data_IF_733281829735
#
_entry.id   IF_733281829735
#
_cell.length_a   1.000
_cell.length_b   1.000
_cell.length_c   1.000
_cell.angle_alpha   90.00
_cell.angle_beta   90.00
_cell.angle_gamma   90.00
#
_symmetry.space_group_name_H-M   'P 1'
#
loop_
_entity.id
_entity.type
_entity.pdbx_description
1 polymer ?
#
# COMPACT_ATOMS: atom_id res chain seq x y z
N UNK A 1 -10.55 -18.23 25.37
CA UNK A 1 -10.60 -17.26 24.56
C UNK A 1 -9.58 -16.67 24.75
N UNK A 2 -7.82 -16.78 24.30
CA UNK A 2 -7.40 -16.09 24.42
C UNK A 2 -7.09 -14.49 25.14
N UNK A 3 -6.79 -14.39 26.43
CA UNK A 3 -7.04 -12.73 26.62
C UNK A 3 -5.42 -12.12 25.80
N UNK A 4 -5.80 -11.04 25.00
CA UNK A 4 -4.88 -10.33 24.58
C UNK A 4 -4.60 -9.24 25.98
N UNK A 5 -3.35 -8.71 26.07
CA UNK A 5 -2.95 -7.56 26.50
C UNK A 5 -3.73 -6.56 26.43
N UNK A 6 -3.58 -5.32 27.38
CA UNK A 6 -4.49 -3.85 26.57
C UNK A 6 -3.57 -3.47 25.64
N UNK A 7 -1.47 -3.76 25.87
CA UNK A 7 -0.98 -3.74 24.62
C UNK A 7 -1.38 -3.96 23.12
N UNK A 8 -1.33 -5.70 23.53
CA UNK A 8 -1.68 -6.35 22.13
C UNK A 8 -2.86 -5.81 21.69
N UNK A 9 -3.96 -5.43 22.50
CA UNK A 9 -5.12 -5.15 21.45
C UNK A 9 -4.70 -3.67 20.79
N UNK A 10 -4.19 -2.57 21.78
CA UNK A 10 -3.97 -1.22 20.93
C UNK A 10 -3.15 -1.78 19.98
N UNK A 11 -1.89 -2.08 20.03
CA UNK A 11 -0.91 -2.55 18.87
C UNK A 11 -1.92 -2.81 17.54
N UNK A 12 -2.64 -4.76 17.75
CA UNK A 12 -3.30 -5.07 16.72
C UNK A 12 -4.46 -3.59 16.00
N UNK A 13 -5.49 -3.00 16.92
CA UNK A 13 -6.06 -2.34 16.60
C UNK A 13 -5.46 -1.23 15.69
N UNK A 14 -3.95 -0.29 16.08
CA UNK A 14 -3.63 0.90 15.51
C UNK A 14 -3.09 -0.65 13.90
N UNK A 15 -2.14 -1.31 13.83
CA UNK A 15 -2.10 -2.40 12.84
C UNK A 15 -3.30 -2.34 11.49
N UNK A 16 -4.19 -2.76 12.45
CA UNK A 16 -5.60 -2.78 11.30
C UNK A 16 -6.26 -1.37 10.74
N UNK A 17 -5.84 -0.37 11.74
CA UNK A 17 -6.79 0.89 11.26
C UNK A 17 -5.65 1.63 10.16
N UNK A 18 -4.18 1.03 9.83
CA UNK A 18 -3.11 0.73 9.20
C UNK A 18 -3.88 0.20 7.67
N UNK A 19 -3.97 -0.98 7.58
CA UNK A 19 -4.59 -1.61 7.10
C UNK A 19 -5.80 -0.81 6.24
N UNK A 20 -6.75 -0.50 6.58
CA UNK A 20 -7.94 -0.28 6.45
C UNK A 20 -7.74 1.59 5.38
N UNK A 21 -6.68 2.01 6.42
CA UNK A 21 -6.30 3.71 5.48
C UNK A 21 -5.18 3.41 4.39
N UNK A 22 -4.25 2.16 4.38
CA UNK A 22 -3.28 2.20 3.15
C UNK A 22 -3.96 1.18 2.07
N UNK A 23 -4.07 0.14 3.15
CA UNK A 23 -5.36 -0.85 1.14
C UNK A 23 -6.14 -0.53 0.90
N UNK A 24 -7.06 0.31 1.58
CA UNK A 24 -8.28 0.93 0.99
C UNK A 24 -7.87 2.06 -0.11
N UNK A 25 -6.36 3.06 0.10
CA UNK A 25 -6.40 4.02 -0.88
C UNK A 25 -5.27 2.78 -1.93
N UNK A 26 -4.59 2.08 -1.27
CA UNK A 26 -4.05 1.31 -2.62
C UNK A 26 -5.10 0.57 -3.62
N UNK A 27 -5.83 -0.10 -2.94
CA UNK A 27 -7.34 -0.61 -3.82
C UNK A 27 -8.07 0.18 -4.99
N UNK A 28 -8.24 1.53 -4.30
CA UNK A 28 -8.55 2.73 -5.21
C UNK A 28 -7.85 3.51 -6.20
N UNK A 29 -6.74 3.34 -5.81
CA UNK A 29 -5.84 4.03 -6.84
C UNK A 29 -4.83 3.03 -8.20
N UNK A 30 -5.04 1.65 -7.60
CA UNK A 30 -4.65 0.69 -8.62
C UNK A 30 -5.47 0.25 -9.43
N UNK A 31 -6.96 0.24 -8.85
CA UNK A 31 -8.06 0.08 -9.81
C UNK A 31 -7.81 1.36 -11.06
N UNK A 32 -7.92 2.59 -10.91
CA UNK A 32 -7.80 4.05 -11.46
C UNK A 32 -6.67 3.68 -12.48
N UNK A 33 -5.43 3.22 -11.85
CA UNK A 33 -4.83 2.89 -12.75
C UNK A 33 -4.53 2.05 -13.70
N UNK A 34 -5.21 0.77 -13.62
CA UNK A 34 -5.42 -0.20 -14.27
C UNK A 34 -6.63 0.08 -15.57
N UNK A 35 -7.76 1.20 -15.03
CA UNK A 35 -8.27 1.99 -15.78
C UNK A 35 -8.16 2.79 -16.69
N UNK A 36 -6.98 3.17 -16.27
CA UNK A 36 -6.27 4.28 -16.98
C UNK A 36 -5.06 4.25 -18.07
N UNK A 37 -5.05 2.69 -18.36
CA UNK A 37 -4.30 2.36 -19.26
C UNK A 37 -5.11 2.29 -20.93
N UNK A 38 -6.14 2.52 -20.92
CA UNK A 38 -6.73 2.64 -22.05
C UNK A 38 -7.63 3.51 -22.52
N UNK A 39 -7.65 4.26 -20.98
CA UNK A 39 -8.39 5.63 -21.56
C UNK A 39 -7.79 7.09 -20.93
N UNK A 40 -7.61 8.09 -21.37
CA UNK A 40 -7.35 9.40 -21.24
C UNK A 40 -8.04 9.96 -19.53
N UNK A 41 -9.15 9.79 -19.82
CA UNK A 41 -10.26 10.12 -18.73
C UNK A 41 -9.75 9.56 -17.47
N UNK A 42 -9.77 8.26 -17.30
CA UNK A 42 -9.23 7.04 -15.94
C UNK A 42 -7.68 7.77 -16.17
N UNK A 43 -7.05 8.14 -16.89
CA UNK A 43 -5.51 8.16 -16.87
C UNK A 43 -5.68 10.03 -15.79
N UNK A 44 -6.09 10.64 -16.17
CA UNK A 44 -6.40 12.08 -15.48
C UNK A 44 -6.99 12.12 -13.99
N UNK A 45 -8.15 11.25 -13.84
CA UNK A 45 -8.72 10.85 -12.83
C UNK A 45 -7.75 10.06 -11.68
N UNK A 46 -6.88 8.78 -12.49
CA UNK A 46 -5.94 8.56 -11.33
C UNK A 46 -4.67 9.44 -11.11
N UNK A 47 -4.56 9.92 -11.91
CA UNK A 47 -3.16 11.90 -11.50
C UNK A 47 -3.98 12.57 -10.53
N UNK A 48 -5.56 12.91 -10.54
CA UNK A 48 -5.69 13.62 -9.56
C UNK A 48 -6.09 13.09 -8.38
N UNK A 49 -6.93 11.34 -8.24
CA UNK A 49 -6.73 10.33 -6.96
C UNK A 49 -5.18 10.46 -6.12
N UNK A 50 -4.52 10.32 -7.43
CA UNK A 50 -2.83 9.72 -6.74
C UNK A 50 -2.55 11.07 -5.73
N UNK A 51 -2.67 12.25 -5.77
CA UNK A 51 -2.61 13.18 -4.88
C UNK A 51 -2.73 12.86 -3.42
N UNK A 52 -4.15 12.95 -3.19
CA UNK A 52 -4.67 12.04 -1.82
C UNK A 52 -4.10 10.86 -1.48
N UNK A 53 -4.22 9.88 -2.56
CA UNK A 53 -4.32 8.03 -1.83
C UNK A 53 -2.89 8.35 -1.17
N UNK A 54 -1.89 9.19 -1.99
CA UNK A 54 -0.47 8.46 -1.60
C UNK A 54 -0.16 9.19 -0.24
N UNK A 55 -0.27 10.07 0.53
CA UNK A 55 0.03 10.63 1.76
C UNK A 55 -1.04 9.15 2.33
N UNK A 56 -1.97 9.03 2.23
CA UNK A 56 -3.20 7.85 3.02
C UNK A 56 -2.45 6.94 3.21
N UNK A 57 -1.81 6.03 1.83
CA UNK A 57 -0.49 5.26 1.78
C UNK A 57 0.55 5.11 2.67
N UNK A 58 1.17 6.21 2.74
CA UNK A 58 1.80 6.51 3.81
C UNK A 58 1.89 6.36 4.87
N UNK A 59 1.02 7.24 5.69
CA UNK A 59 0.13 7.02 6.73
C UNK A 59 -0.47 5.54 7.32
N UNK A 60 -1.07 4.79 6.18
CA UNK A 60 -1.40 3.23 6.54
C UNK A 60 -0.06 2.34 6.87
N UNK A 61 1.18 2.74 6.07
CA UNK A 61 2.18 1.69 5.95
C UNK A 61 2.75 2.19 7.26
N UNK A 62 2.98 2.90 7.81
CA UNK A 62 3.18 3.98 9.08
C UNK A 62 2.55 3.26 10.00
N UNK A 63 1.22 3.24 10.42
CA UNK A 63 0.41 2.83 11.03
C UNK A 63 0.24 1.21 11.50
N UNK A 64 0.61 0.79 10.24
CA UNK A 64 0.60 -1.03 9.97
C UNK A 64 1.86 -1.15 10.52
N UNK A 65 3.08 -0.44 10.73
CA UNK A 65 4.41 -1.02 10.91
C UNK A 65 4.61 -0.60 12.30
N UNK A 66 3.55 0.69 12.71
CA UNK A 66 3.95 0.93 14.38
C UNK A 66 3.02 -0.54 15.23
N UNK A 67 1.91 -0.43 14.51
CA UNK A 67 1.22 -1.16 15.07
C UNK A 67 1.19 -2.91 15.20
N UNK A 68 1.99 -3.11 14.38
CA UNK A 68 2.74 -5.02 14.09
C UNK A 68 4.08 -4.75 15.29
N UNK A 69 4.69 -3.64 15.55
CA UNK A 69 6.05 -3.89 16.43
C UNK A 69 5.16 -3.69 17.65
N UNK A 70 4.13 -2.44 18.24
CA UNK A 70 3.41 -3.09 19.22
C UNK A 70 2.84 -4.32 19.95
N UNK A 71 2.10 -4.49 18.74
CA UNK A 71 1.59 -5.98 18.74
C UNK A 71 2.51 -7.12 19.03
N UNK A 72 3.95 -7.34 18.33
CA UNK A 72 4.88 -8.08 18.60
C UNK A 72 5.73 -7.96 19.72
N UNK A 73 5.65 -7.02 20.14
CA UNK A 73 6.64 -6.64 21.21
C UNK A 73 7.00 -7.97 22.40
N UNK A 74 5.86 -8.63 22.59
CA UNK A 74 5.93 -9.41 24.08
C UNK A 74 6.86 -11.06 23.51
N UNK A 75 6.55 -11.33 21.90
CA UNK A 75 6.92 -12.68 21.31
C UNK A 75 8.56 -12.16 20.89
N UNK A 76 8.84 -10.84 20.36
CA UNK A 76 10.11 -10.76 19.59
C UNK A 76 9.98 -11.37 18.21
N UNK A 77 11.15 -10.86 17.59
CA UNK A 77 11.24 -11.64 15.87
C UNK A 77 10.32 -12.83 16.02
N UNK A 78 9.37 -13.28 15.35
CA UNK A 78 9.13 -14.39 14.75
C UNK A 78 9.16 -14.77 12.78
N UNK A 79 8.81 -15.82 12.40
CA UNK A 79 9.07 -15.99 11.04
C UNK A 79 7.79 -15.11 10.29
N UNK A 80 6.64 -15.17 10.84
CA UNK A 80 5.56 -14.25 10.34
C UNK A 80 5.80 -12.77 10.58
N UNK A 81 6.50 -12.49 11.09
CA UNK A 81 6.50 -10.80 11.67
C UNK A 81 7.99 -10.31 11.00
N UNK A 82 9.03 -11.23 10.55
CA UNK A 82 10.33 -11.29 9.04
C UNK A 82 9.81 -11.46 8.33
N UNK A 83 8.37 -11.95 7.89
CA UNK A 83 7.98 -12.22 6.48
C UNK A 83 7.21 -10.65 6.26
N UNK A 84 6.04 -10.71 6.86
CA UNK A 84 5.35 -9.50 7.28
C UNK A 84 6.63 -7.81 7.03
N UNK A 85 7.38 -7.71 7.67
CA UNK A 85 8.41 -6.77 7.16
C UNK A 85 9.52 -6.31 6.10
N UNK A 86 9.90 -7.98 5.68
CA UNK A 86 10.25 -7.88 4.55
C UNK A 86 9.21 -8.08 3.29
N UNK A 87 7.71 -7.84 3.09
CA UNK A 87 7.03 -7.29 2.71
C UNK A 87 6.92 -5.93 2.43
N UNK A 88 7.13 -5.12 3.53
CA UNK A 88 6.43 -3.68 4.17
C UNK A 88 7.70 -3.46 3.50
N UNK A 89 9.27 -3.45 3.51
CA UNK A 89 9.92 -2.94 2.93
C UNK A 89 9.80 -2.98 1.25
N UNK A 90 9.45 -3.84 0.87
CA UNK A 90 9.16 -4.39 -0.53
C UNK A 90 8.19 -3.26 -1.26
N UNK A 91 6.69 -2.71 -0.19
CA UNK A 91 5.61 -2.00 -0.36
C UNK A 91 6.50 -0.59 -0.09
N UNK A 92 7.26 -0.28 0.37
CA UNK A 92 8.10 0.96 0.43
C UNK A 92 9.28 1.27 -0.10
N UNK A 93 9.86 -0.17 -1.00
CA UNK A 93 10.46 0.11 -2.50
C UNK A 93 9.80 1.00 -3.50
N UNK A 94 8.59 0.40 -3.58
CA UNK A 94 7.67 -0.03 -4.71
C UNK A 94 6.71 1.94 -4.42
N UNK A 95 6.35 1.98 -3.04
CA UNK A 95 6.11 3.74 -3.22
C UNK A 95 7.50 4.73 -3.60
N UNK A 96 8.41 4.51 -3.18
CA UNK A 96 9.57 5.25 -3.76
C UNK A 96 9.74 5.29 -5.53
N UNK A 97 9.72 3.91 -5.87
CA UNK A 97 9.39 3.67 -7.04
C UNK A 97 8.45 4.36 -8.03
N UNK A 98 7.19 4.46 -7.42
CA UNK A 98 6.05 5.29 -7.84
C UNK A 98 6.52 7.11 -8.04
N UNK A 99 6.65 7.29 -6.56
CA UNK A 99 6.51 8.41 -5.62
C UNK A 99 7.90 9.43 -6.67
N UNK A 100 9.26 9.18 -6.99
CA UNK A 100 10.10 9.74 -7.42
C UNK A 100 10.12 9.61 -9.04
N UNK A 101 9.76 8.58 -9.50
CA UNK A 101 9.79 8.36 -10.80
C UNK A 101 8.91 8.88 -12.00
N UNK A 102 7.47 7.85 -11.26
CA UNK A 102 5.88 8.09 -12.17
C UNK A 102 5.36 9.11 -11.51
N UNK A 103 5.41 9.94 -10.66
CA UNK A 103 4.60 10.93 -10.14
C UNK A 103 5.09 12.46 -10.55
N UNK A 104 6.31 12.69 -10.80
CA UNK A 104 7.07 14.04 -11.03
C UNK A 104 6.66 13.67 -13.12
N UNK A 105 6.73 12.42 -13.43
CA UNK A 105 6.56 12.23 -14.94
C UNK A 105 4.76 12.71 -15.36
N UNK A 106 4.34 12.34 -14.43
CA UNK A 106 2.58 12.61 -14.48
C UNK A 106 2.01 13.58 -14.46
N UNK A 107 3.27 14.52 -13.51
CA UNK A 107 2.48 15.83 -12.85
C UNK A 107 2.88 16.54 -13.95
N UNK A 108 4.13 16.27 -14.34
CA UNK A 108 5.00 17.02 -15.91
C UNK A 108 3.74 17.74 -17.14
N UNK A 109 3.16 16.26 -17.78
CA UNK A 109 2.50 16.09 -18.40
C UNK A 109 0.87 16.55 -17.78
N UNK A 110 0.87 16.83 -16.77
CA UNK A 110 -0.39 17.77 -16.38
C UNK A 110 0.02 18.81 -16.34
N UNK A 111 1.30 19.36 -16.68
CA UNK A 111 1.29 20.71 -16.24
C UNK A 111 1.48 21.21 -17.69
N UNK A 112 1.91 20.53 -18.70
CA UNK A 112 1.78 20.56 -20.43
C UNK A 112 0.43 20.15 -21.16
N UNK A 113 -0.72 20.21 -20.12
CA UNK A 113 -1.98 20.38 -20.74
C UNK A 113 -2.16 18.80 -21.18
N UNK A 114 -1.31 17.62 -21.48
CA UNK A 114 -1.05 16.40 -21.99
C UNK A 114 -1.83 14.99 -21.09
N UNK A 115 -2.61 15.71 -20.06
CA UNK A 115 -3.16 14.67 -18.69
C UNK A 115 -3.96 13.49 -19.33
N UNK A 116 -4.78 13.65 -20.25
CA UNK A 116 -5.58 12.86 -21.14
C UNK A 116 -4.89 11.85 -22.21
N UNK A 117 -3.63 12.46 -22.70
CA UNK A 117 -2.87 11.26 -23.55
C UNK A 117 -2.34 9.99 -22.75
N UNK A 118 -2.54 8.99 -23.23
CA UNK A 118 -2.65 7.23 -22.94
C UNK A 118 -0.66 7.72 -22.71
N UNK A 119 -0.15 6.50 -21.62
CA UNK A 119 1.18 6.62 -20.91
C UNK A 119 1.64 5.46 -22.09
N UNK A 120 2.95 5.44 -22.63
CA UNK A 120 3.92 5.00 -23.39
C UNK A 120 3.33 3.25 -22.97
N UNK A 121 3.64 2.24 -23.75
CA UNK A 121 3.30 1.22 -23.52
C UNK A 121 4.05 0.55 -22.29
N UNK A 122 5.66 0.78 -22.51
CA UNK A 122 6.64 0.76 -21.27
C UNK A 122 6.49 0.98 -20.03
N UNK A 123 5.96 2.32 -20.18
CA UNK A 123 5.61 2.68 -18.80
C UNK A 123 4.21 2.05 -17.88
N UNK A 124 3.61 2.08 -19.02
CA UNK A 124 1.89 1.55 -18.44
C UNK A 124 2.61 0.15 -18.06
N UNK A 125 3.32 -0.82 -18.33
CA UNK A 125 3.69 -2.60 -17.97
C UNK A 125 4.22 -2.19 -16.78
N UNK A 126 5.45 -1.01 -16.75
CA UNK A 126 6.01 -1.23 -15.44
C UNK A 126 5.05 -0.64 -14.46
N UNK A 127 3.95 0.25 -14.04
CA UNK A 127 3.52 1.02 -13.50
C UNK A 127 2.22 -0.36 -12.96
N UNK A 128 1.88 -1.35 -14.20
CA UNK A 128 0.74 -2.23 -13.57
C UNK A 128 1.25 -3.27 -12.43
N UNK A 129 2.66 -3.62 -13.74
CA UNK A 129 3.81 -4.47 -12.35
C UNK A 129 3.76 -3.93 -10.84
N UNK A 130 3.91 -2.41 -11.07
CA UNK A 130 4.42 -1.44 -9.46
C UNK A 130 3.19 -1.64 -8.51
N UNK A 131 1.74 -1.91 -9.38
CA UNK A 131 0.05 -2.24 -8.46
C UNK A 131 -0.09 -3.42 -7.92
N UNK A 132 0.27 -4.32 -8.85
CA UNK A 132 -0.23 -5.52 -8.84
C UNK A 132 0.68 -6.13 -7.55
N UNK A 133 2.27 -5.84 -7.54
CA UNK A 133 3.41 -6.28 -6.52
C UNK A 133 2.73 -5.35 -5.13
N UNK A 134 1.92 -3.93 -5.79
CA UNK A 134 1.22 -3.01 -4.15
C UNK A 134 0.19 -3.78 -3.39
N UNK A 135 -0.69 -3.86 -4.53
CA UNK A 135 -2.19 -4.75 -4.31
C UNK A 135 -1.63 -6.33 -3.76
N UNK A 136 -0.79 -7.15 -4.11
CA UNK A 136 -0.36 -8.61 -3.52
C UNK A 136 -0.01 -8.29 -2.05
N UNK A 137 1.45 -7.26 -2.03
CA UNK A 137 2.03 -7.24 -0.91
C UNK A 137 0.74 -7.00 0.27
N UNK A 138 0.14 -6.04 0.15
CA UNK A 138 -1.18 -5.33 0.98
C UNK A 138 -1.91 -6.45 1.72
N UNK A 139 -2.27 -7.49 0.54
CA UNK A 139 -3.41 -8.46 0.94
C UNK A 139 -2.73 -9.47 1.61
N UNK A 140 -1.41 -9.53 1.25
CA UNK A 140 -0.66 -11.13 2.13
C UNK A 140 -0.75 -10.76 3.51
N UNK A 141 0.28 -9.38 3.46
CA UNK A 141 0.89 -8.83 4.95
C UNK A 141 -1.08 -9.14 5.66
N UNK A 142 -2.09 -8.47 5.09
CA UNK A 142 -3.23 -8.36 5.67
C UNK A 142 -3.31 -9.93 6.25
N UNK A 143 -3.29 -10.81 5.49
CA UNK A 143 -3.86 -12.15 5.74
C UNK A 143 -2.53 -13.26 6.73
N UNK A 144 -1.39 -12.88 6.53
CA UNK A 144 -0.40 -13.06 7.52
C UNK A 144 -0.83 -12.25 8.87
N UNK A 145 -1.38 -11.67 9.08
CA UNK A 145 -2.13 -10.58 10.46
C UNK A 145 -3.32 -11.66 11.00
N UNK A 146 -4.37 -11.78 10.06
CA UNK A 146 -5.43 -12.63 10.29
C UNK A 146 -5.22 -14.33 10.95
N UNK A 147 -3.63 -14.63 9.96
CA UNK A 147 -3.26 -15.78 9.99
C UNK A 147 -2.67 -15.84 11.87
N UNK A 148 -1.84 -14.82 12.20
CA UNK A 148 -1.37 -15.01 13.51
C UNK A 148 -2.23 -14.65 14.29
N UNK A 149 -3.27 -13.91 14.29
CA UNK A 149 -4.34 -13.46 15.19
C UNK A 149 -5.05 -14.92 15.77
N UNK A 150 -5.47 -16.16 14.66
CA UNK A 150 -6.03 -16.78 14.74
C UNK A 150 -5.09 -18.04 15.37
N UNK A 151 -4.03 -18.28 14.95
CA UNK A 151 -2.89 -19.48 15.21
C UNK A 151 -2.75 -19.20 16.96
N UNK A 152 -2.84 -18.02 17.22
CA UNK A 152 -2.29 -17.83 18.63
C UNK A 152 -3.00 -19.04 19.68
N UNK A 153 -2.30 -19.35 20.28
CA UNK A 153 -2.82 -20.25 21.56
C UNK A 153 -2.54 -19.72 22.65
#
# INVERSE_FOLDING_TARGET
MNNFTWTEFLGLYIHLAGFVIGLGAVTVIDLHGFLGRNSGYWTEATIRTHKVTKPLIWLGIGLAILGAYIFHRPNGWTFPLALQAAIALGLIANGFFLSFRVSPFLLRREREGRATETLPLELQKKIVVAFLLSFAGWWSALLITVYQVLSRK
#
